data_IF_403361927623
#
_entry.id   IF_403361927623
#
_cell.length_a   1.000
_cell.length_b   1.000
_cell.length_c   1.000
_cell.angle_alpha   90.00
_cell.angle_beta   90.00
_cell.angle_gamma   90.00
#
_symmetry.space_group_name_H-M   'P 1'
#
loop_
_entity.id
_entity.type
_entity.pdbx_description
1 polymer ?
#
# COMPACT_ATOMS: atom_id res chain seq x y z
N UNK A 1 -42.91 -36.24 48.78
CA UNK A 1 -44.07 -36.61 48.21
C UNK A 1 -42.94 -35.81 46.81
N UNK A 2 -43.78 -36.44 45.67
CA UNK A 2 -42.48 -36.53 44.39
C UNK A 2 -43.04 -35.78 43.37
N UNK A 3 -42.03 -35.55 42.58
CA UNK A 3 -41.83 -35.56 41.29
C UNK A 3 -43.09 -34.35 40.46
N UNK A 4 -42.50 -33.74 39.35
CA UNK A 4 -41.31 -33.72 38.18
C UNK A 4 -40.64 -33.13 37.44
N UNK A 5 -39.62 -32.99 37.03
CA UNK A 5 -39.09 -32.26 35.88
C UNK A 5 -39.21 -31.99 34.64
N UNK A 6 -39.27 -31.18 33.99
CA UNK A 6 -39.98 -30.39 32.59
C UNK A 6 -38.30 -30.54 31.89
N UNK A 7 -37.80 -31.93 31.28
CA UNK A 7 -36.83 -31.52 30.29
C UNK A 7 -37.66 -32.14 28.65
N UNK A 8 -37.54 -31.26 27.49
CA UNK A 8 -37.99 -31.07 26.41
C UNK A 8 -36.71 -31.83 25.36
N UNK A 9 -37.67 -33.25 25.65
CA UNK A 9 -37.05 -34.08 24.84
C UNK A 9 -37.23 -33.53 22.92
N UNK A 10 -36.09 -32.97 22.38
CA UNK A 10 -36.57 -32.87 21.01
C UNK A 10 -35.45 -34.13 20.46
N UNK A 11 -36.66 -35.18 19.92
CA UNK A 11 -36.18 -36.86 19.58
C UNK A 11 -35.91 -36.34 18.06
N UNK A 12 -34.30 -36.52 17.32
CA UNK A 12 -33.85 -36.88 16.34
C UNK A 12 -34.35 -38.20 16.07
N UNK A 13 -35.08 -37.90 14.53
CA UNK A 13 -35.83 -39.13 14.14
C UNK A 13 -34.66 -39.82 13.27
N UNK A 14 -34.54 -41.38 13.24
CA UNK A 14 -33.80 -41.90 12.93
C UNK A 14 -33.36 -41.61 11.76
N UNK A 15 -32.06 -41.88 11.45
CA UNK A 15 -31.90 -41.80 9.55
C UNK A 15 -32.44 -42.94 9.13
N UNK A 16 -32.90 -42.47 7.66
CA UNK A 16 -33.03 -44.04 6.72
C UNK A 16 -31.30 -44.37 6.50
N UNK A 17 -30.72 -45.09 5.64
CA UNK A 17 -30.00 -45.99 5.37
C UNK A 17 -29.69 -45.81 4.10
N UNK A 18 -29.81 -44.46 3.16
CA UNK A 18 -29.33 -45.08 1.57
C UNK A 18 -28.19 -44.30 1.05
N UNK A 19 -27.56 -44.34 0.67
CA UNK A 19 -26.23 -43.62 -0.38
C UNK A 19 -25.83 -42.76 -1.32
N UNK A 20 -26.64 -41.48 -0.89
CA UNK A 20 -26.50 -40.34 -1.96
C UNK A 20 -27.10 -39.18 -1.19
N UNK A 21 -25.98 -38.22 -1.19
CA UNK A 21 -26.35 -36.75 -0.69
C UNK A 21 -26.65 -35.89 -1.47
N UNK A 22 -28.49 -35.79 -2.12
CA UNK A 22 -29.00 -34.99 -2.52
C UNK A 22 -28.40 -33.26 -1.76
N UNK A 23 -27.75 -32.48 -2.50
CA UNK A 23 -27.75 -31.27 -1.44
C UNK A 23 -28.66 -30.74 -1.01
N UNK A 24 -30.29 -30.68 -1.08
CA UNK A 24 -31.48 -29.96 -0.10
C UNK A 24 -30.99 -30.38 1.10
N UNK A 25 -30.79 -31.66 1.26
CA UNK A 25 -30.61 -31.88 2.98
C UNK A 25 -29.23 -31.40 3.78
N UNK A 26 -28.30 -30.88 3.31
CA UNK A 26 -27.54 -30.64 3.64
C UNK A 26 -27.56 -29.44 4.43
N UNK A 27 -28.47 -28.21 3.45
CA UNK A 27 -28.80 -27.08 3.62
C UNK A 27 -29.70 -26.71 4.33
N UNK A 28 -31.55 -28.06 4.72
CA UNK A 28 -31.59 -27.76 5.74
C UNK A 28 -31.04 -27.97 7.41
N UNK A 29 -29.96 -28.67 7.19
CA UNK A 29 -29.36 -29.51 8.85
C UNK A 29 -28.34 -28.28 9.23
N UNK A 30 -28.12 -27.00 8.16
CA UNK A 30 -26.85 -25.87 8.32
C UNK A 30 -27.83 -24.96 9.11
N UNK A 31 -29.32 -24.66 8.29
CA UNK A 31 -29.72 -23.53 8.41
C UNK A 31 -31.00 -23.91 10.51
N UNK A 32 -31.15 -25.12 10.65
CA UNK A 32 -31.70 -25.40 12.04
C UNK A 32 -30.24 -25.35 12.92
N UNK A 33 -28.97 -25.42 12.82
CA UNK A 33 -28.03 -25.34 13.71
C UNK A 33 -27.85 -24.40 13.94
N UNK A 34 -27.82 -22.95 12.61
CA UNK A 34 -27.53 -21.54 13.33
C UNK A 34 -28.48 -20.76 13.99
N UNK A 35 -29.89 -21.40 13.64
CA UNK A 35 -30.74 -21.41 14.51
C UNK A 35 -30.82 -21.73 16.13
N UNK A 36 -30.28 -22.52 16.39
CA UNK A 36 -29.87 -23.45 18.13
C UNK A 36 -28.98 -22.24 18.47
N UNK A 37 -27.75 -21.79 17.73
CA UNK A 37 -26.75 -21.30 18.01
C UNK A 37 -27.16 -19.38 18.69
N UNK A 38 -27.69 -18.89 17.51
CA UNK A 38 -28.48 -17.53 18.06
C UNK A 38 -29.39 -17.57 19.11
N UNK A 39 -30.02 -18.26 19.51
CA UNK A 39 -30.81 -18.47 20.68
C UNK A 39 -29.58 -19.29 21.93
N UNK A 40 -28.63 -19.26 21.67
CA UNK A 40 -27.83 -19.49 22.71
C UNK A 40 -26.76 -17.78 23.29
N UNK A 41 -27.06 -17.42 22.52
CA UNK A 41 -25.70 -15.43 22.07
C UNK A 41 -26.91 -14.66 22.54
N UNK A 42 -28.55 -14.98 22.93
CA UNK A 42 -29.30 -14.02 23.63
C UNK A 42 -29.63 -14.39 25.27
N UNK A 43 -28.63 -15.00 25.36
CA UNK A 43 -29.26 -15.39 26.95
C UNK A 43 -28.27 -14.23 27.77
N UNK A 44 -28.78 -12.98 28.14
CA UNK A 44 -28.89 -12.25 29.12
C UNK A 44 -28.02 -13.06 30.92
N UNK A 45 -27.05 -12.69 31.21
CA UNK A 45 -26.34 -13.47 32.81
C UNK A 45 -27.38 -12.49 33.60
N UNK A 46 -28.95 -13.33 33.26
CA UNK A 46 -29.51 -12.47 34.96
C UNK A 46 -29.30 -12.77 36.03
N UNK A 47 -28.07 -12.06 36.43
CA UNK A 47 -27.60 -12.43 38.14
C UNK A 47 -27.47 -10.98 38.33
N UNK A 48 -28.20 -9.82 38.51
CA UNK A 48 -28.16 -8.21 38.90
C UNK A 48 -29.02 -8.45 40.19
N UNK A 49 -28.74 -8.36 41.04
CA UNK A 49 -29.55 -7.70 42.33
C UNK A 49 -30.34 -6.18 41.81
N UNK A 50 -31.72 -6.20 41.78
CA UNK A 50 -32.61 -4.89 41.02
C UNK A 50 -33.32 -4.92 39.94
N UNK A 51 -33.75 -6.05 39.77
CA UNK A 51 -34.92 -6.41 39.04
C UNK A 51 -36.37 -6.59 39.46
N UNK A 52 -37.19 -6.01 39.76
CA UNK A 52 -38.22 -6.18 40.48
C UNK A 52 -39.17 -7.44 39.51
N UNK A 53 -39.92 -8.37 40.12
CA UNK A 53 -40.88 -9.50 39.45
C UNK A 53 -41.36 -8.57 38.12
N UNK A 54 -41.63 -7.56 37.96
CA UNK A 54 -42.63 -6.98 36.68
C UNK A 54 -41.50 -6.66 35.58
N UNK A 55 -40.56 -6.48 35.99
CA UNK A 55 -39.12 -5.88 34.48
C UNK A 55 -38.44 -7.42 34.35
N UNK A 56 -38.46 -8.25 34.90
CA UNK A 56 -38.11 -9.79 34.42
C UNK A 56 -39.51 -10.18 33.54
N UNK A 57 -40.24 -10.42 33.77
CA UNK A 57 -41.79 -10.83 32.88
C UNK A 57 -41.59 -9.28 31.27
N UNK A 58 -41.36 -8.26 31.87
CA UNK A 58 -41.57 -7.51 30.56
C UNK A 58 -40.26 -8.08 29.60
N UNK A 59 -39.24 -7.70 30.12
CA UNK A 59 -37.79 -8.98 29.08
C UNK A 59 -37.91 -9.83 28.54
N UNK A 60 -38.71 -10.65 29.21
CA UNK A 60 -39.69 -11.85 28.87
C UNK A 60 -40.46 -11.60 27.38
N UNK A 61 -41.61 -10.70 27.86
CA UNK A 61 -42.32 -10.56 26.85
C UNK A 61 -41.89 -10.13 25.26
N UNK A 62 -40.98 -8.91 25.38
CA UNK A 62 -40.00 -8.56 24.52
C UNK A 62 -39.46 -9.82 23.50
N UNK A 63 -38.51 -10.51 24.34
CA UNK A 63 -37.75 -11.96 24.18
C UNK A 63 -38.85 -12.48 22.94
N UNK A 64 -39.76 -13.22 23.56
CA UNK A 64 -41.07 -13.73 23.01
C UNK A 64 -41.75 -13.06 21.58
N UNK A 65 -41.64 -11.43 21.78
CA UNK A 65 -42.26 -11.00 20.56
C UNK A 65 -41.18 -10.95 19.42
N UNK A 66 -39.93 -10.51 19.93
CA UNK A 66 -38.98 -10.78 19.13
C UNK A 66 -38.70 -12.03 18.18
N UNK A 67 -38.69 -13.19 18.90
CA UNK A 67 -38.73 -14.54 18.71
C UNK A 67 -39.85 -14.88 17.89
N UNK A 68 -40.86 -14.64 18.05
CA UNK A 68 -42.52 -14.68 16.93
C UNK A 68 -41.82 -13.60 16.12
N UNK A 69 -41.53 -12.26 15.69
CA UNK A 69 -41.09 -11.43 14.76
C UNK A 69 -40.48 -12.49 14.25
N UNK A 70 -39.01 -12.71 14.65
CA UNK A 70 -37.92 -13.65 13.77
C UNK A 70 -38.57 -14.78 12.78
N UNK A 71 -39.46 -15.50 13.80
CA UNK A 71 -40.28 -16.84 13.04
C UNK A 71 -41.08 -16.68 11.97
N UNK A 72 -42.11 -15.85 12.19
CA UNK A 72 -42.99 -15.27 11.13
C UNK A 72 -42.52 -14.13 10.21
N UNK A 73 -41.19 -13.91 10.03
CA UNK A 73 -40.87 -13.01 9.43
C UNK A 73 -40.74 -14.02 7.89
N UNK A 74 -40.74 -13.40 6.56
CA UNK A 74 -40.97 -14.12 5.51
C UNK A 74 -39.40 -14.76 5.04
N UNK A 75 -39.61 -15.92 4.72
CA UNK A 75 -38.15 -16.46 4.27
C UNK A 75 -37.63 -15.52 3.21
N UNK A 76 -36.60 -14.65 3.42
CA UNK A 76 -36.37 -13.75 2.06
C UNK A 76 -36.55 -14.84 0.67
N UNK A 77 -36.87 -13.95 -0.38
CA UNK A 77 -36.98 -15.39 -1.63
C UNK A 77 -34.97 -15.36 -1.36
N UNK A 78 -35.26 -16.40 -2.04
CA UNK A 78 -34.22 -16.90 -2.40
C UNK A 78 -32.81 -16.01 -3.90
N UNK A 79 -32.53 -14.95 -3.53
CA UNK A 79 -31.75 -14.35 -4.68
C UNK A 79 -31.07 -15.27 -5.71
N UNK A 80 -31.69 -14.49 -6.70
CA UNK A 80 -31.03 -15.67 -7.73
C UNK A 80 -29.92 -15.87 -8.22
N UNK A 81 -29.63 -16.94 -8.52
CA UNK A 81 -27.56 -16.98 -8.28
C UNK A 81 -26.76 -16.18 -9.50
N UNK A 82 -26.08 -15.25 -8.78
CA UNK A 82 -25.99 -14.20 -9.68
C UNK A 82 -24.88 -15.17 -11.02
N UNK A 83 -25.21 -14.71 -11.98
CA UNK A 83 -24.41 -15.23 -13.28
C UNK A 83 -22.87 -15.49 -13.31
N UNK A 84 -22.46 -16.63 -13.27
CA UNK A 84 -21.04 -17.16 -13.75
C UNK A 84 -20.39 -15.95 -13.87
N UNK A 85 -18.90 -15.30 -13.59
CA UNK A 85 -18.24 -14.53 -13.83
C UNK A 85 -17.42 -14.65 -15.65
N UNK A 86 -18.01 -13.78 -16.35
CA UNK A 86 -17.69 -14.06 -17.71
C UNK A 86 -16.08 -14.59 -17.70
N UNK A 87 -15.64 -15.12 -19.06
CA UNK A 87 -14.24 -15.52 -18.61
C UNK A 87 -12.87 -14.24 -19.36
N UNK A 88 -13.86 -13.37 -19.12
CA UNK A 88 -13.05 -11.94 -19.30
C UNK A 88 -12.72 -11.92 -17.78
N UNK A 89 -13.63 -11.71 -17.20
CA UNK A 89 -13.64 -11.50 -15.35
C UNK A 89 -12.63 -12.56 -14.80
N UNK A 90 -12.86 -13.64 -15.03
CA UNK A 90 -11.80 -14.99 -14.74
C UNK A 90 -10.35 -14.31 -15.39
N UNK A 91 -9.82 -14.17 -16.11
CA UNK A 91 -8.81 -13.90 -16.43
C UNK A 91 -8.18 -12.59 -15.65
N UNK A 92 -9.40 -11.26 -15.55
CA UNK A 92 -8.71 -9.97 -15.11
C UNK A 92 -8.73 -10.35 -13.68
N UNK A 93 -9.49 -11.74 -12.98
CA UNK A 93 -9.28 -12.01 -11.68
C UNK A 93 -7.31 -12.59 -11.20
N UNK A 94 -6.98 -13.02 -12.33
CA UNK A 94 -5.06 -13.16 -11.84
C UNK A 94 -4.46 -12.78 -11.65
N UNK A 95 -3.79 -12.86 -10.43
CA UNK A 95 -3.14 -12.00 -9.54
C UNK A 95 -1.87 -11.32 -10.93
N UNK A 96 -1.25 -12.11 -11.41
CA UNK A 96 -0.04 -11.83 -12.76
C UNK A 96 -1.37 -10.78 -13.70
N UNK A 97 -1.93 -11.02 -14.03
CA UNK A 97 -2.37 -10.35 -15.12
C UNK A 97 -2.84 -8.97 -14.72
N UNK A 98 -3.53 -9.05 -13.44
CA UNK A 98 -4.10 -7.39 -12.82
C UNK A 98 -2.84 -7.01 -12.91
N UNK A 99 -1.64 -7.02 -12.36
CA UNK A 99 -0.39 -6.97 -11.95
C UNK A 99 0.27 -6.23 -13.34
N UNK A 100 0.45 -6.67 -13.99
CA UNK A 100 1.09 -6.01 -15.59
C UNK A 100 -0.12 -5.36 -15.86
N UNK A 101 -1.41 -5.60 -16.34
CA UNK A 101 -2.20 -4.23 -16.90
C UNK A 101 -2.26 -2.97 -15.85
N UNK A 102 -2.19 -3.32 -14.79
CA UNK A 102 -2.19 -2.08 -13.77
C UNK A 102 -0.85 -1.91 -13.76
N UNK A 103 0.34 -1.77 -13.99
CA UNK A 103 1.72 -1.73 -14.16
C UNK A 103 1.44 -0.70 -15.68
N UNK A 104 1.60 -1.26 -17.20
CA UNK A 104 1.21 -0.79 -18.20
C UNK A 104 0.36 0.18 -18.21
N UNK A 105 -0.65 0.28 -18.18
CA UNK A 105 -1.58 0.86 -18.42
C UNK A 105 -1.04 2.31 -17.34
N UNK A 106 -1.00 2.22 -16.59
CA UNK A 106 -0.44 3.23 -15.31
C UNK A 106 1.19 3.90 -15.75
N UNK A 107 2.11 2.95 -16.27
CA UNK A 107 3.08 3.55 -16.83
C UNK A 107 2.81 4.30 -18.24
N UNK A 108 2.27 3.79 -18.95
CA UNK A 108 1.84 3.91 -20.40
C UNK A 108 0.99 5.83 -20.17
N UNK A 109 0.59 5.97 -19.40
CA UNK A 109 -0.53 7.15 -19.25
C UNK A 109 0.68 8.06 -18.71
N UNK A 110 1.04 8.11 -17.69
CA UNK A 110 2.20 9.01 -17.08
C UNK A 110 3.07 9.24 -18.13
N UNK A 111 3.97 8.34 -18.78
CA UNK A 111 4.81 8.53 -19.73
C UNK A 111 4.44 9.50 -20.92
N UNK A 112 3.16 8.54 -21.82
CA UNK A 112 2.28 9.36 -22.73
C UNK A 112 2.02 10.99 -22.77
N UNK A 113 1.58 11.38 -21.37
CA UNK A 113 1.29 12.56 -21.00
C UNK A 113 2.05 13.32 -20.75
N UNK A 114 3.39 12.97 -20.31
CA UNK A 114 4.46 13.75 -20.31
C UNK A 114 4.99 14.07 -21.70
N UNK A 115 4.97 13.03 -21.74
CA UNK A 115 5.98 13.06 -23.68
C UNK A 115 5.09 13.76 -24.48
N UNK A 116 3.62 13.96 -24.68
CA UNK A 116 2.88 14.53 -25.29
C UNK A 116 2.90 16.18 -24.48
N UNK A 117 3.08 16.64 -23.46
CA UNK A 117 2.75 17.90 -22.89
C UNK A 117 4.44 18.64 -23.36
N UNK A 118 5.34 17.65 -23.26
CA UNK A 118 7.21 18.16 -23.52
C UNK A 118 6.64 18.77 -25.19
N UNK A 119 5.85 18.03 -25.57
CA UNK A 119 6.31 17.70 -27.00
C UNK A 119 5.32 19.15 -27.61
N UNK A 120 5.03 20.15 -27.32
CA UNK A 120 3.40 20.43 -27.68
C UNK A 120 3.24 22.13 -26.22
N UNK A 121 4.05 22.43 -25.32
CA UNK A 121 4.32 23.38 -24.50
C UNK A 121 5.47 23.92 -24.68
N UNK A 122 5.66 25.43 -24.08
CA UNK A 122 6.28 26.42 -24.55
C UNK A 122 6.80 26.96 -23.46
N UNK A 123 8.00 27.81 -23.26
CA UNK A 123 8.66 28.66 -22.34
C UNK A 123 8.11 27.63 -20.69
N UNK A 124 7.15 28.80 -19.74
CA UNK A 124 7.49 27.95 -18.04
C UNK A 124 6.30 26.72 -18.37
N UNK A 125 5.42 27.06 -19.49
CA UNK A 125 4.73 25.65 -19.68
C UNK A 125 5.75 24.05 -19.70
N UNK A 126 6.72 24.34 -20.82
CA UNK A 126 7.01 23.31 -21.27
C UNK A 126 7.90 23.28 -19.92
N UNK A 127 8.79 23.79 -19.12
CA UNK A 127 9.31 23.63 -17.85
C UNK A 127 8.79 22.50 -16.65
N UNK A 128 7.40 22.92 -16.87
CA UNK A 128 6.58 22.17 -15.61
C UNK A 128 5.91 21.27 -15.88
N UNK A 129 4.83 21.88 -17.09
CA UNK A 129 3.59 20.89 -17.89
C UNK A 129 4.09 19.27 -17.59
N UNK A 130 5.26 18.56 -17.96
CA UNK A 130 5.41 17.26 -18.65
C UNK A 130 5.58 17.08 -17.19
N UNK A 131 6.06 17.37 -16.18
CA UNK A 131 6.14 16.81 -14.50
C UNK A 131 5.04 16.54 -14.06
N UNK A 132 4.32 17.98 -13.89
CA UNK A 132 3.53 17.92 -12.92
C UNK A 132 1.76 16.86 -13.95
N UNK A 133 2.32 17.08 -15.37
CA UNK A 133 0.62 17.08 -15.88
C UNK A 133 1.11 15.13 -16.13
N UNK A 134 2.13 14.35 -15.92
CA UNK A 134 2.24 13.09 -15.80
C UNK A 134 2.20 12.37 -14.67
N UNK A 135 2.66 13.29 -13.78
CA UNK A 135 2.45 12.38 -12.06
C UNK A 135 0.68 12.39 -11.77
N UNK A 136 -0.35 13.84 -12.52
CA UNK A 136 -1.77 14.04 -12.49
C UNK A 136 -1.99 12.71 -13.52
N UNK A 137 -1.24 12.11 -14.21
CA UNK A 137 -2.35 11.38 -15.74
C UNK A 137 -1.71 10.17 -14.78
N UNK A 138 -0.84 9.69 -13.97
CA UNK A 138 -0.46 8.39 -13.51
C UNK A 138 -1.46 8.38 -12.37
N UNK A 139 -1.24 8.84 -11.96
CA UNK A 139 -2.17 9.18 -10.10
C UNK A 139 -3.87 9.11 -10.69
N UNK A 140 -4.66 9.72 -11.68
CA UNK A 140 -5.36 9.27 -11.89
C UNK A 140 -6.21 8.10 -12.87
N UNK A 141 -5.23 7.76 -13.96
CA UNK A 141 -5.24 6.19 -14.19
C UNK A 141 -5.29 5.13 -12.99
N UNK A 142 -4.33 5.28 -12.15
CA UNK A 142 -4.41 4.46 -10.90
C UNK A 142 -5.37 4.65 -10.29
N UNK A 143 -6.37 5.53 -10.02
CA UNK A 143 -7.06 5.92 -9.49
C UNK A 143 -8.53 5.10 -10.35
N UNK A 144 -8.20 5.23 -11.31
CA UNK A 144 -9.46 4.32 -12.32
C UNK A 144 -9.13 2.85 -12.05
N UNK A 145 -8.23 2.28 -12.53
CA UNK A 145 -8.38 0.90 -12.24
C UNK A 145 -8.57 0.30 -11.14
N UNK A 146 -7.86 1.21 -9.97
CA UNK A 146 -8.56 0.83 -8.62
C UNK A 146 -10.06 0.71 -8.52
N UNK A 147 -10.74 1.65 -9.06
CA UNK A 147 -12.47 1.71 -9.00
C UNK A 147 -13.11 0.90 -9.97
N UNK A 148 -12.64 0.82 -11.36
CA UNK A 148 -12.92 -0.15 -12.15
C UNK A 148 -12.52 -1.38 -12.07
N UNK A 149 -11.46 -1.38 -12.06
CA UNK A 149 -11.24 -3.55 -11.94
C UNK A 149 -10.79 -3.78 -10.97
N UNK A 150 -10.79 -3.26 -9.70
CA UNK A 150 -10.27 -3.76 -8.48
C UNK A 150 -11.91 -3.45 -7.23
N UNK A 151 -12.59 -3.07 -8.21
CA UNK A 151 -13.85 -2.47 -7.36
C UNK A 151 -13.29 -2.14 -5.85
N UNK A 152 -12.40 -1.32 -5.24
CA UNK A 152 -12.44 -0.81 -4.44
C UNK A 152 -12.01 0.65 -4.20
N UNK A 153 -11.77 1.40 -2.91
CA UNK A 153 -11.91 2.60 -2.37
C UNK A 153 -9.89 2.75 -2.57
N UNK A 154 -9.45 3.40 -3.05
CA UNK A 154 -8.08 3.70 -3.09
C UNK A 154 -7.76 4.65 -1.63
N UNK A 155 -7.68 3.55 -0.31
CA UNK A 155 -7.12 4.22 0.47
C UNK A 155 -5.96 4.68 0.59
N UNK A 156 -5.06 4.06 0.27
CA UNK A 156 -3.57 4.45 -0.12
C UNK A 156 -3.47 6.05 -0.58
N UNK A 157 -4.20 6.64 -1.27
CA UNK A 157 -4.24 7.75 -1.36
C UNK A 157 -5.51 8.83 -0.89
N UNK A 158 -5.83 8.31 0.32
CA UNK A 158 -6.66 8.89 1.12
C UNK A 158 -5.64 10.21 1.47
N UNK A 159 -7.09 10.95 1.48
CA UNK A 159 -6.59 12.73 1.46
C UNK A 159 -6.53 13.04 3.19
N UNK A 160 -6.68 12.40 4.55
CA UNK A 160 -6.85 12.86 5.10
C UNK A 160 -5.24 13.48 6.24
N UNK A 161 -4.24 12.53 5.27
CA UNK A 161 -2.39 12.97 6.29
C UNK A 161 -2.02 13.80 4.72
N UNK A 162 -2.20 14.01 3.70
CA UNK A 162 -1.82 14.18 2.38
C UNK A 162 -0.87 15.27 2.76
N UNK A 163 -0.90 16.14 3.31
CA UNK A 163 -0.61 17.19 2.96
C UNK A 163 0.88 17.30 4.13
N UNK A 164 0.41 16.87 5.89
CA UNK A 164 1.75 16.90 6.75
C UNK A 164 2.72 15.43 6.36
N UNK A 165 2.13 14.92 5.10
CA UNK A 165 2.73 13.59 4.88
C UNK A 165 3.93 13.69 3.86
N UNK A 166 3.44 14.79 3.05
CA UNK A 166 4.53 15.46 2.17
C UNK A 166 5.12 16.06 2.83
N UNK A 167 4.81 16.95 3.91
CA UNK A 167 5.72 18.31 4.21
C UNK A 167 7.02 17.55 4.95
N UNK A 168 6.27 16.76 5.82
CA UNK A 168 7.63 15.60 6.49
C UNK A 168 8.31 14.59 5.51
N UNK A 169 7.66 14.42 4.09
CA UNK A 169 8.58 13.36 3.59
C UNK A 169 9.43 14.35 2.60
N UNK A 170 9.11 15.34 2.04
CA UNK A 170 9.64 15.99 1.55
C UNK A 170 11.18 16.83 1.96
N UNK A 171 10.96 17.53 3.11
CA UNK A 171 12.10 17.57 3.93
C UNK A 171 12.72 16.89 5.02
N UNK A 172 12.20 15.52 5.00
CA UNK A 172 12.67 13.97 5.30
C UNK A 172 13.75 13.50 4.41
N UNK A 173 12.95 13.69 2.95
CA UNK A 173 14.33 13.22 2.05
C UNK A 173 15.73 14.00 2.05
N UNK A 174 15.41 15.65 1.88
CA UNK A 174 16.29 16.50 1.95
C UNK A 174 17.33 16.28 3.08
N UNK A 175 16.69 16.59 4.40
CA UNK A 175 17.30 15.88 5.57
C UNK A 175 18.20 14.92 5.54
N UNK A 176 17.91 13.82 4.93
CA UNK A 176 18.90 12.51 5.10
C UNK A 176 19.98 12.69 3.50
N UNK A 177 19.73 13.26 2.44
CA UNK A 177 20.67 13.81 1.74
C UNK A 177 21.51 14.65 1.85
N UNK A 178 20.81 15.80 3.00
CA UNK A 178 22.13 16.91 3.40
C UNK A 178 23.46 16.27 4.63
N UNK A 179 22.49 14.91 5.09
CA UNK A 179 23.40 14.19 6.05
C UNK A 179 24.51 13.28 5.24
N UNK A 180 24.08 12.93 4.58
CA UNK A 180 24.69 12.37 3.92
C UNK A 180 25.87 12.93 3.15
N UNK A 181 25.42 13.85 2.50
CA UNK A 181 26.62 15.47 1.97
C UNK A 181 27.95 15.82 3.21
N UNK A 182 26.98 16.42 3.87
CA UNK A 182 27.77 17.00 5.35
C UNK A 182 28.70 15.30 5.79
N UNK A 183 28.23 14.48 6.12
CA UNK A 183 28.71 13.34 6.55
C UNK A 183 30.27 13.19 5.14
N UNK A 184 29.94 13.15 4.12
CA UNK A 184 30.99 13.35 2.79
C UNK A 184 31.62 14.50 2.92
N UNK A 185 31.41 16.16 3.20
CA UNK A 185 32.00 16.95 2.87
C UNK A 185 33.30 17.01 4.28
N UNK A 186 32.63 16.05 5.78
CA UNK A 186 33.75 16.31 6.76
C UNK A 186 35.00 15.08 6.69
N UNK A 187 34.26 13.85 5.47
CA UNK A 187 35.41 12.80 5.06
C UNK A 187 36.16 13.64 4.03
N UNK A 188 35.88 14.62 3.45
CA UNK A 188 36.67 15.58 2.33
C UNK A 188 36.20 14.98 0.92
N UNK A 189 35.18 13.85 1.17
CA UNK A 189 34.89 13.53 -0.35
C UNK A 189 34.18 14.42 -1.25
N UNK A 190 33.08 15.68 -0.59
CA UNK A 190 32.59 16.46 -1.42
C UNK A 190 33.20 17.80 -0.72
N UNK A 191 33.80 18.92 -2.06
CA UNK A 191 34.10 20.25 -2.44
C UNK A 191 33.27 21.03 -2.59
N UNK A 192 33.04 22.08 -1.89
CA UNK A 192 31.64 23.10 -2.68
C UNK A 192 32.45 24.48 -3.46
N UNK A 193 32.25 24.24 -4.58
CA UNK A 193 32.83 24.71 -5.57
C UNK A 193 31.99 26.41 -5.56
N UNK A 194 31.04 26.36 -5.41
CA UNK A 194 30.45 27.73 -5.46
C UNK A 194 28.67 27.97 -5.48
N UNK A 195 27.85 28.90 -5.71
CA UNK A 195 26.61 28.69 -6.32
C UNK A 195 26.16 29.12 -7.69
N UNK A 196 25.19 28.60 -8.25
CA UNK A 196 24.71 28.28 -9.47
C UNK A 196 24.08 30.03 -10.03
N UNK A 197 24.67 30.72 -11.22
CA UNK A 197 24.45 31.54 -10.89
C UNK A 197 23.04 32.27 -11.81
N UNK A 198 22.51 31.11 -12.21
CA UNK A 198 21.57 30.58 -13.38
C UNK A 198 20.60 29.66 -12.42
N UNK A 199 19.69 29.47 -11.25
CA UNK A 199 19.13 28.70 -10.79
C UNK A 199 17.39 28.61 -11.27
N UNK A 200 17.36 29.36 -12.53
CA UNK A 200 15.69 29.20 -13.17
C UNK A 200 15.23 28.02 -13.66
N UNK A 201 16.21 26.71 -13.60
CA UNK A 201 15.84 25.37 -13.71
C UNK A 201 15.01 24.73 -12.50
N UNK A 202 15.29 25.37 -11.19
CA UNK A 202 14.93 24.57 -10.23
C UNK A 202 13.53 24.25 -10.22
N UNK A 203 12.05 24.97 -10.82
CA UNK A 203 10.85 24.57 -10.84
C UNK A 203 10.88 23.42 -11.50
N UNK A 204 11.10 23.37 -12.70
CA UNK A 204 11.49 22.22 -14.37
C UNK A 204 11.82 20.91 -13.26
N UNK A 205 13.03 21.24 -12.52
CA UNK A 205 13.30 20.19 -11.57
C UNK A 205 13.05 19.64 -10.54
N UNK A 206 11.53 20.47 -10.09
CA UNK A 206 11.06 19.87 -9.22
C UNK A 206 10.55 19.26 -9.78
N UNK A 207 9.32 19.41 -10.99
CA UNK A 207 8.13 19.01 -11.50
C UNK A 207 8.73 17.68 -11.56
N UNK A 208 10.08 17.34 -12.36
CA UNK A 208 10.67 16.59 -12.84
C UNK A 208 10.70 15.09 -11.75
N UNK A 209 10.88 15.92 -10.20
CA UNK A 209 11.20 14.94 -9.63
C UNK A 209 9.79 14.48 -8.76
N UNK A 210 8.72 15.09 -8.46
CA UNK A 210 7.76 14.88 -8.43
C UNK A 210 7.26 13.55 -9.52
N UNK A 211 7.48 14.24 -10.80
CA UNK A 211 6.54 12.83 -11.95
C UNK A 211 7.93 11.56 -11.14
N UNK A 212 9.14 11.15 -11.43
CA UNK A 212 9.77 10.58 -11.04
C UNK A 212 8.89 9.66 -9.33
N UNK A 213 9.10 10.10 -8.63
CA UNK A 213 8.56 9.79 -7.41
C UNK A 213 7.41 9.11 -7.17
N UNK A 214 6.59 10.09 -8.07
CA UNK A 214 5.01 9.71 -8.05
C UNK A 214 5.02 8.31 -8.78
N UNK A 215 5.43 8.24 -10.03
CA UNK A 215 6.04 7.00 -11.14
C UNK A 215 5.61 6.09 -10.14
N UNK A 216 7.19 6.23 -9.88
CA UNK A 216 7.71 4.87 -9.17
C UNK A 216 7.12 4.50 -8.30
N UNK A 217 6.56 5.36 -6.94
CA UNK A 217 6.07 5.00 -6.19
C UNK A 217 4.83 4.28 -6.14
N UNK A 218 4.40 4.65 -7.10
CA UNK A 218 3.01 4.01 -7.41
C UNK A 218 2.29 2.87 -8.25
N UNK A 219 3.72 2.66 -9.05
CA UNK A 219 4.05 1.10 -9.87
C UNK A 219 4.56 -0.01 -8.27
N UNK A 220 5.59 0.80 -7.81
CA UNK A 220 6.23 -0.26 -6.96
C UNK A 220 5.14 -0.63 -5.71
N UNK A 221 4.76 0.67 -4.64
CA UNK A 221 3.98 0.47 -3.47
C UNK A 221 2.66 0.50 -3.99
N UNK A 222 2.39 1.20 -4.90
CA UNK A 222 0.33 1.19 -4.85
C UNK A 222 0.12 0.33 -5.39
N UNK A 223 1.08 -0.84 -6.83
CA UNK A 223 0.88 -2.05 -7.45
C UNK A 223 1.45 -3.16 -6.71
N UNK A 224 2.87 -3.34 -7.18
CA UNK A 224 4.00 -4.39 -6.96
C UNK A 224 3.53 -4.75 -5.72
N UNK A 225 3.88 -4.11 -4.34
CA UNK A 225 3.95 -4.50 -2.98
C UNK A 225 2.61 -4.75 -2.70
N UNK A 226 1.77 -3.61 -2.72
CA UNK A 226 -0.01 -4.16 -2.40
C UNK A 226 -0.75 -5.12 -2.87
N UNK A 227 -0.16 -5.76 -4.33
CA UNK A 227 -0.25 -7.30 -5.03
C UNK A 227 0.58 -8.25 -3.82
N UNK A 228 1.31 -8.69 -4.14
CA UNK A 228 2.66 -9.08 -3.10
C UNK A 228 2.28 -9.75 -2.26
N UNK A 229 1.39 -8.56 -0.61
CA UNK A 229 1.40 -8.85 0.27
C UNK A 229 0.08 -9.69 0.50
N UNK A 230 -1.08 -9.28 -0.44
CA UNK A 230 -2.29 -10.22 -0.28
C UNK A 230 -1.91 -11.62 -0.27
N UNK A 231 -0.09 -12.23 -0.93
CA UNK A 231 -0.53 -13.60 -0.92
C UNK A 231 0.78 -14.12 0.12
N UNK A 232 2.06 -13.32 -0.05
CA UNK A 232 3.32 -13.23 0.25
C UNK A 232 3.28 -12.73 1.99
N UNK A 233 2.33 -12.12 2.45
CA UNK A 233 2.75 -11.14 3.59
C UNK A 233 3.61 -9.88 3.47
N UNK A 234 3.54 -8.85 4.63
CA UNK A 234 5.07 -7.63 4.23
C UNK A 234 5.92 -7.53 4.25
N UNK A 235 6.32 -8.59 4.46
CA UNK A 235 8.09 -9.24 4.37
C UNK A 235 8.45 -9.80 3.33
N UNK A 236 8.02 -10.47 2.86
CA UNK A 236 8.33 -10.96 1.08
C UNK A 236 7.92 -9.93 0.43
N UNK A 237 6.58 -9.13 0.16
CA UNK A 237 6.29 -8.25 -0.59
C UNK A 237 7.25 -7.33 -0.87
N UNK A 238 7.84 -6.49 0.29
CA UNK A 238 8.71 -5.48 1.09
C UNK A 238 9.96 -6.28 0.02
N UNK A 239 10.72 -7.09 0.66
CA UNK A 239 11.75 -7.33 -0.63
C UNK A 239 11.68 -7.43 -1.75
N UNK A 240 10.60 -8.26 -2.23
CA UNK A 240 10.68 -8.24 -3.55
C UNK A 240 10.26 -7.25 -4.27
N UNK A 241 9.92 -6.47 -3.81
CA UNK A 241 9.54 -4.51 -4.32
C UNK A 241 10.71 -4.40 -4.08
N UNK A 242 11.46 -3.85 -3.49
CA UNK A 242 13.02 -3.51 -3.08
C UNK A 242 13.63 -4.05 -3.83
N UNK A 243 13.50 -4.78 -4.43
CA UNK A 243 15.04 -5.92 -5.44
C UNK A 243 14.52 -5.69 -6.69
N UNK A 244 13.58 -5.23 -7.02
CA UNK A 244 12.35 -4.53 -8.07
C UNK A 244 13.18 -3.81 -8.66
N UNK A 245 13.16 -2.61 -7.63
CA UNK A 245 13.08 -1.28 -7.17
C UNK A 245 15.12 -0.85 -7.62
N UNK A 246 15.51 -1.99 -7.22
CA UNK A 246 17.12 -1.43 -7.70
C UNK A 246 17.71 -2.52 -8.79
N UNK A 247 16.71 -3.51 -9.35
CA UNK A 247 16.68 -3.74 -10.98
C UNK A 247 16.31 -2.88 -11.90
N UNK A 248 15.51 -2.22 -11.80
CA UNK A 248 14.87 -0.92 -12.52
C UNK A 248 15.99 0.27 -12.97
N UNK A 249 17.23 0.02 -11.71
CA UNK A 249 18.26 0.97 -11.86
C UNK A 249 19.82 0.91 -12.84
N UNK A 250 19.29 -0.73 -13.06
CA UNK A 250 20.65 -1.53 -13.86
C UNK A 250 20.85 -0.18 -15.19
N UNK A 251 20.12 0.45 -15.67
CA UNK A 251 20.50 1.19 -16.89
C UNK A 251 21.52 2.47 -16.80
N UNK A 252 21.54 2.91 -15.14
CA UNK A 252 22.21 3.88 -14.56
C UNK A 252 24.16 3.73 -15.03
N UNK A 253 24.37 4.86 -15.16
CA UNK A 253 25.98 4.96 -15.24
C UNK A 253 26.59 4.47 -14.02
N UNK A 254 27.59 4.05 -13.66
CA UNK A 254 28.40 3.94 -12.49
C UNK A 254 27.88 2.35 -12.02
N UNK A 255 26.97 1.63 -12.56
CA UNK A 255 26.53 0.72 -11.55
C UNK A 255 27.67 -0.51 -10.96
N UNK A 256 27.37 -1.06 -9.95
CA UNK A 256 27.85 -1.39 -9.12
C UNK A 256 27.66 -2.22 -8.06
N UNK A 257 28.18 -3.13 -7.50
CA UNK A 257 27.55 -4.16 -6.90
C UNK A 257 27.31 -3.13 -5.44
N UNK A 258 27.50 -2.11 -5.29
CA UNK A 258 27.38 -1.13 -4.05
C UNK A 258 26.67 -0.42 -4.33
N UNK A 259 26.38 -0.05 -5.60
CA UNK A 259 24.98 1.11 -5.94
C UNK A 259 23.97 0.01 -6.19
N UNK A 260 23.89 -1.21 -6.34
CA UNK A 260 23.05 -2.17 -6.09
C UNK A 260 22.54 -2.19 -5.04
N UNK A 261 23.37 -2.64 -3.87
CA UNK A 261 22.75 -3.09 -2.40
C UNK A 261 21.91 -1.77 -2.10
N UNK A 262 22.99 -0.57 -2.20
CA UNK A 262 22.28 0.97 -1.77
C UNK A 262 20.91 1.13 -2.84
N UNK A 263 20.63 0.93 -3.59
CA UNK A 263 19.42 1.00 -4.73
C UNK A 263 18.48 0.50 -3.97
N UNK A 264 18.64 -1.25 -3.84
CA UNK A 264 17.60 -2.30 -3.59
C UNK A 264 17.50 -1.71 -1.80
N UNK A 265 18.05 -1.00 -0.93
CA UNK A 265 18.10 -0.29 0.41
C UNK A 265 17.14 0.95 -0.07
N UNK A 266 17.19 1.74 -1.27
CA UNK A 266 16.28 2.78 -1.11
C UNK A 266 14.94 2.57 -1.43
N UNK A 267 14.97 1.15 -1.86
CA UNK A 267 13.53 0.26 -2.33
C UNK A 267 13.05 0.04 -1.27
N UNK A 268 13.86 -0.66 -0.25
CA UNK A 268 13.41 -0.86 0.99
C UNK A 268 13.03 0.44 2.24
N UNK A 269 13.56 1.77 2.15
CA UNK A 269 12.88 2.06 3.13
C UNK A 269 12.13 3.03 2.52
N UNK A 270 11.62 3.27 0.78
CA UNK A 270 10.79 3.68 0.83
C UNK A 270 9.71 3.18 0.81
N UNK A 271 9.92 1.93 0.48
CA UNK A 271 8.92 0.65 1.29
C UNK A 271 8.25 0.51 2.53
N UNK A 272 9.41 0.62 3.71
CA UNK A 272 9.09 0.99 4.62
C UNK A 272 8.07 1.85 5.04
N UNK A 273 8.58 3.32 4.41
CA UNK A 273 7.56 4.47 4.53
C UNK A 273 6.30 3.82 4.19
N UNK A 274 6.02 3.38 3.17
CA UNK A 274 4.65 3.08 2.69
C UNK A 274 3.97 2.02 3.82
N UNK A 275 5.15 1.05 4.49
CA UNK A 275 4.20 0.24 5.25
C UNK A 275 4.07 1.13 6.40
N UNK A 276 4.90 2.10 7.44
CA UNK A 276 4.45 3.19 7.95
C UNK A 276 3.39 3.41 8.31
N UNK A 277 2.71 4.14 7.03
CA UNK A 277 1.83 5.02 7.22
C UNK A 277 0.35 4.36 6.19
N UNK A 278 0.78 3.10 5.17
CA UNK A 278 -0.51 2.75 4.40
C UNK A 278 -0.53 3.38 3.35
N UNK A 279 0.18 4.91 3.01
CA UNK A 279 -0.43 5.80 1.75
C UNK A 279 0.84 6.07 1.23
N UNK A 280 0.80 6.32 -0.04
CA UNK A 280 1.62 6.69 -0.99
C UNK A 280 2.17 8.19 -0.76
N UNK A 281 1.44 9.20 -0.09
CA UNK A 281 2.24 10.28 0.43
C UNK A 281 3.29 10.32 0.60
N UNK A 282 3.41 10.07 1.91
CA UNK A 282 5.04 9.62 2.60
C UNK A 282 6.00 9.62 1.83
N UNK A 283 6.07 8.14 1.25
CA UNK A 283 7.23 7.45 0.37
C UNK A 283 7.40 8.40 -0.97
N UNK A 284 6.29 8.95 -1.72
CA UNK A 284 6.66 9.88 -2.81
C UNK A 284 7.29 10.98 -2.38
N UNK A 285 6.71 11.62 -1.28
CA UNK A 285 7.97 12.84 -1.18
C UNK A 285 9.10 12.69 -0.62
N UNK A 286 9.55 11.64 0.67
CA UNK A 286 10.51 11.33 0.60
C UNK A 286 11.25 10.98 -0.20
N UNK A 287 10.97 10.39 -1.47
CA UNK A 287 11.77 10.01 -3.05
C UNK A 287 11.76 11.40 -3.80
N UNK A 288 10.56 12.17 -3.72
CA UNK A 288 10.87 13.56 -4.45
C UNK A 288 11.56 14.24 -3.85
N UNK A 289 11.69 14.28 -2.23
CA UNK A 289 12.89 15.40 -1.20
C UNK A 289 14.35 14.75 -1.91
N UNK A 290 14.46 13.37 -1.54
CA UNK A 290 15.67 12.89 -1.78
C UNK A 290 16.20 13.54 -3.60
N UNK A 291 15.40 12.87 -4.42
CA UNK A 291 16.02 13.19 -5.83
C UNK A 291 16.57 14.92 -6.15
N UNK A 292 15.19 15.31 -5.51
CA UNK A 292 15.75 16.97 -5.61
C UNK A 292 16.75 17.67 -5.18
N UNK A 293 17.31 17.03 -3.81
CA UNK A 293 17.99 17.71 -3.12
C UNK A 293 19.08 17.42 -3.34
N UNK A 294 19.69 16.01 -4.15
CA UNK A 294 20.55 15.60 -4.19
C UNK A 294 21.08 16.19 -5.80
N UNK A 295 19.87 16.49 -6.71
CA UNK A 295 20.53 16.58 -7.87
C UNK A 295 20.59 18.03 -8.11
N UNK A 296 19.55 18.48 -7.81
CA UNK A 296 19.05 20.24 -7.77
C UNK A 296 19.48 20.86 -6.93
N UNK A 297 19.71 20.54 -5.64
CA UNK A 297 20.17 21.49 -4.84
C UNK A 297 22.12 20.96 -4.70
N UNK A 298 22.58 20.19 -4.00
CA UNK A 298 23.46 19.49 -4.37
C UNK A 298 24.90 19.10 -5.43
N UNK A 299 24.42 19.21 -6.88
CA UNK A 299 24.78 18.77 -8.26
C UNK A 299 24.94 17.42 -8.01
N UNK A 300 24.40 16.45 -7.24
CA UNK A 300 25.10 15.30 -7.82
C UNK A 300 24.13 14.43 -8.17
N UNK A 301 25.06 13.17 -9.51
CA UNK A 301 23.94 12.42 -10.17
C UNK A 301 23.26 12.13 -9.30
N UNK A 302 22.00 11.63 -10.07
CA UNK A 302 20.50 10.92 -9.35
C UNK A 302 20.60 9.26 -10.09
N UNK A 303 21.27 8.49 -9.82
CA UNK A 303 21.04 7.16 -10.17
C UNK A 303 21.70 6.81 -11.02
N UNK A 304 22.81 8.00 -11.16
CA UNK A 304 23.59 7.80 -12.53
C UNK A 304 23.02 8.20 -13.77
N UNK A 305 22.09 9.22 -13.50
CA UNK A 305 21.72 9.88 -14.68
C UNK A 305 22.11 11.33 -14.37
N UNK A 306 23.15 11.69 -14.97
CA UNK A 306 24.14 13.12 -15.92
C UNK A 306 24.67 14.17 -14.65
N UNK A 307 25.09 14.75 -14.86
CA UNK A 307 25.62 15.53 -13.40
C UNK A 307 25.10 16.96 -13.90
N UNK A 308 23.52 17.08 -12.27
CA UNK A 308 23.05 18.05 -12.78
C UNK A 308 24.07 19.49 -12.55
N UNK A 309 23.41 20.70 -12.80
CA UNK A 309 23.74 22.33 -12.19
C UNK A 309 22.89 22.38 -11.22
N UNK A 310 23.16 21.80 -10.31
CA UNK A 310 22.08 22.23 -9.05
C UNK A 310 22.21 23.98 -8.57
N UNK A 311 21.61 23.84 -7.21
CA UNK A 311 21.81 25.38 -6.80
C UNK A 311 23.75 25.82 -5.96
N UNK A 312 24.10 24.45 -5.30
CA UNK A 312 25.41 24.25 -4.86
C UNK A 312 25.91 23.24 -5.52
N UNK A 313 26.76 23.99 -6.47
CA UNK A 313 28.23 23.16 -7.37
C UNK A 313 28.56 22.50 -6.62
N UNK A 314 28.48 21.15 -6.12
CA UNK A 314 29.52 20.16 -5.66
C UNK A 314 30.17 19.46 -6.46
N UNK A 315 31.65 19.01 -5.85
CA UNK A 315 32.28 18.10 -6.75
C UNK A 315 32.77 17.01 -5.71
N UNK A 316 32.88 15.85 -6.46
CA UNK A 316 32.96 14.58 -5.76
C UNK A 316 34.36 14.75 -5.83
N UNK A 317 34.92 14.30 -4.70
CA UNK A 317 36.34 13.38 -4.41
C UNK A 317 36.67 12.45 -4.12
N UNK A 318 37.80 11.34 -3.92
CA UNK A 318 37.82 10.46 -3.41
C UNK A 318 37.32 8.91 -4.12
N UNK A 319 37.43 7.88 -3.34
CA UNK A 319 37.11 6.77 -3.82
C UNK A 319 35.79 6.82 -4.22
N UNK A 320 35.33 5.30 -4.80
CA UNK A 320 33.65 5.16 -5.92
C UNK A 320 33.04 4.59 -4.45
N UNK A 321 33.69 4.04 -3.49
CA UNK A 321 32.85 3.41 -2.70
C UNK A 321 32.33 4.53 -1.10
N UNK A 322 33.31 5.44 -1.09
CA UNK A 322 32.53 6.62 -0.79
C UNK A 322 32.02 7.47 -0.88
N UNK A 323 32.39 8.24 -2.56
CA UNK A 323 31.54 8.87 -3.35
C UNK A 323 30.10 8.45 -4.40
N UNK A 324 30.42 6.55 -4.46
CA UNK A 324 29.66 6.53 -5.60
C UNK A 324 30.13 6.59 -6.71
N UNK A 325 31.02 7.17 -7.15
CA UNK A 325 31.63 7.35 -8.62
C UNK A 325 30.44 8.20 -9.70
N UNK A 326 30.25 7.87 -10.78
CA UNK A 326 29.58 7.99 -11.57
C UNK A 326 27.83 8.16 -11.24
N UNK A 327 27.89 7.14 -10.46
CA UNK A 327 26.60 6.71 -9.84
C UNK A 327 25.75 8.05 -8.92
N UNK A 328 26.67 8.42 -8.35
CA UNK A 328 26.42 9.57 -7.53
C UNK A 328 26.17 9.15 -6.15
N UNK A 329 26.20 9.69 -4.73
CA UNK A 329 26.10 9.34 -4.01
C UNK A 329 25.32 8.32 -3.17
N UNK A 330 24.12 7.97 -4.17
CA UNK A 330 23.27 6.33 -3.99
C UNK A 330 24.63 5.43 -4.22
N UNK A 331 25.78 5.35 -4.57
CA UNK A 331 26.41 4.29 -5.39
C UNK A 331 27.19 4.58 -3.63
N UNK A 332 26.99 5.21 -2.14
CA UNK A 332 28.39 5.18 -1.58
C UNK A 332 27.83 4.14 0.05
N UNK A 333 28.54 4.26 0.67
CA UNK A 333 28.67 3.41 2.01
C UNK A 333 27.91 4.09 2.74
N UNK A 334 28.00 5.18 3.06
CA UNK A 334 27.32 6.18 3.70
C UNK A 334 25.86 6.48 3.49
N UNK A 335 25.45 6.57 2.18
CA UNK A 335 24.04 6.26 1.87
C UNK A 335 23.16 5.22 2.47
N UNK A 336 24.56 3.76 2.23
CA UNK A 336 23.92 2.87 2.49
C UNK A 336 23.31 2.96 3.96
N UNK A 337 24.09 3.14 4.62
CA UNK A 337 24.16 3.32 6.13
C UNK A 337 23.04 4.13 6.53
N UNK A 338 23.20 5.39 6.47
CA UNK A 338 21.76 6.05 6.41
C UNK A 338 20.23 5.45 6.26
N UNK A 339 20.38 5.25 4.96
CA UNK A 339 18.92 4.96 4.63
C UNK A 339 18.67 3.26 5.06
N UNK A 340 19.34 2.52 5.49
CA UNK A 340 19.21 1.62 6.83
C UNK A 340 18.98 1.70 7.73
N UNK A 341 19.39 2.76 8.43
CA UNK A 341 18.76 3.23 9.31
C UNK A 341 17.87 4.01 9.84
N UNK A 342 17.20 4.95 8.37
CA UNK A 342 16.33 5.28 8.74
C UNK A 342 14.88 3.91 8.26
N UNK A 343 14.96 2.99 7.26
CA UNK A 343 14.54 2.10 7.13
C UNK A 343 14.28 1.30 8.26
N UNK A 344 14.98 1.06 9.22
CA UNK A 344 14.88 0.51 10.56
C UNK A 344 13.72 1.49 11.39
N UNK A 345 13.76 2.72 11.56
CA UNK A 345 12.88 3.52 12.19
C UNK A 345 11.41 3.20 11.66
N UNK A 346 11.38 3.60 10.47
CA UNK A 346 10.02 3.51 9.64
C UNK A 346 9.57 2.18 9.35
N UNK A 347 10.05 0.91 9.67
CA UNK A 347 10.06 -0.76 10.18
C UNK A 347 9.52 -0.44 12.01
N UNK A 348 10.04 0.27 12.58
CA UNK A 348 9.35 -0.15 13.89
C UNK A 348 8.30 0.73 13.69
N UNK A 349 7.98 2.11 13.13
CA UNK A 349 6.58 2.51 13.24
C UNK A 349 5.54 1.64 12.81
N UNK A 350 5.28 0.64 11.53
CA UNK A 350 5.42 0.38 11.03
C UNK A 350 5.14 -1.42 11.83
N UNK A 351 5.41 -1.44 12.69
CA UNK A 351 5.04 -3.10 13.69
C UNK A 351 4.35 -1.85 14.62
N UNK A 352 5.01 -1.06 15.56
CA UNK A 352 4.19 -0.29 16.61
C UNK A 352 2.64 0.18 16.52
N UNK A 353 2.62 0.41 14.99
CA UNK A 353 1.16 0.84 14.19
C UNK A 353 0.68 -0.63 13.87
N UNK A 354 0.30 -1.44 14.27
CA UNK A 354 0.24 -2.78 13.53
C UNK A 354 0.03 -3.07 11.94
N UNK A 355 0.87 -2.14 11.58
CA UNK A 355 0.26 -2.52 9.96
C UNK A 355 1.26 -3.39 9.12
N UNK A 356 1.98 -4.22 9.83
CA UNK A 356 2.16 -5.62 8.97
C UNK A 356 1.48 -6.67 9.10
N UNK A 357 1.73 -7.03 7.77
CA UNK A 357 0.36 -8.23 7.49
C UNK A 357 1.27 -9.64 7.02
N UNK A 358 0.67 -10.47 8.46
CA UNK A 358 1.47 -11.79 8.35
C UNK A 358 0.80 -12.68 6.83
N UNK A 359 1.08 -13.51 6.61
CA UNK A 359 0.78 -14.55 5.02
C UNK A 359 -0.55 -15.48 5.67
N UNK A 360 -1.70 -15.35 4.79
CA UNK A 360 -2.82 -15.94 5.28
C UNK A 360 -3.85 -14.63 5.73
N UNK A 361 -3.59 -13.92 6.25
CA UNK A 361 -4.80 -13.49 7.04
C UNK A 361 -5.29 -12.59 6.32
N UNK A 362 -5.18 -11.91 5.26
CA UNK A 362 -5.97 -11.81 3.93
C UNK A 362 -6.87 -12.54 3.31
N UNK A 363 -6.95 -13.98 2.69
CA UNK A 363 -7.55 -14.81 2.39
C UNK A 363 -8.74 -14.89 3.42
N UNK A 364 -8.66 -14.77 4.84
CA UNK A 364 -10.31 -15.33 5.52
C UNK A 364 -11.23 -14.04 5.24
N UNK A 365 -10.45 -12.60 5.64
CA UNK A 365 -11.63 -11.43 5.37
C UNK A 365 -12.07 -11.52 3.72
N UNK A 366 -11.42 -11.81 3.24
CA UNK A 366 -12.04 -11.65 1.27
C UNK A 366 -13.10 -12.94 1.31
N UNK A 367 -13.25 -13.69 1.95
CA UNK A 367 -14.19 -15.14 1.97
C UNK A 367 -15.15 -14.46 2.78
N UNK A 368 -15.37 -13.32 3.72
CA UNK A 368 -16.57 -12.89 4.25
C UNK A 368 -16.96 -11.72 3.74
N UNK A 369 -16.12 -10.98 3.28
CA UNK A 369 -16.94 -9.63 2.48
C UNK A 369 -17.66 -10.45 1.09
N UNK A 370 -17.35 -11.73 0.30
CA UNK A 370 -17.69 -12.42 -0.48
C UNK A 370 -19.06 -12.87 -0.27
N UNK A 371 -19.64 -13.13 1.13
CA UNK A 371 -20.72 -13.86 1.83
C UNK A 371 -21.71 -13.03 2.30
#
# INVERSE_FOLDING_TARGET
>A
MGTAGWAPSCRCASRPRSPTPTKPAERAGTACRQRVQLGRILRPHVARPGFDARGISRVRRIERQATEALMNMPVAPTLPALPAPSRLRRLLDFGAVRLCLAFVVTALAGALTARVLHAHTEGLLHALAPGFGGAAAALAVYLAYVRLVEGRSAGELARQRALPELGIGLTGGAALVALVVAGLAAAGGYQFQGLNEHPGKLGAAFAEMVFAGVFEELLLRGIVLRILERSLGSGAALLLSSLLFGLMHLPGDGFSPLAMATTVVAGLFLGAAFLATRRLWLCIALHTGWNFTLGSVFSVAVSGHGLPKGLLLGQLSGPDWLTGGSYGLEGSVLTLAVLLFASAGLLRIAVARHHLRARGQQQGASKIAQR
#
